data_IF_282929333433
#
_entry.id   IF_282929333433
#
_cell.length_a   1.000
_cell.length_b   1.000
_cell.length_c   1.000
_cell.angle_alpha   90.00
_cell.angle_beta   90.00
_cell.angle_gamma   90.00
#
_symmetry.space_group_name_H-M   'P 1'
#
loop_
_entity.id
_entity.type
_entity.pdbx_description
1 polymer ?
#
# COMPACT_ATOMS: atom_id res chain seq x y z
N UNK A 1 9.32 3.09 -10.81
CA UNK A 1 9.20 4.19 -11.84
C UNK A 1 8.87 2.68 -12.77
N UNK A 2 7.86 2.14 -12.66
CA UNK A 2 6.90 1.39 -13.81
C UNK A 2 6.40 1.79 -14.44
N UNK A 3 5.33 2.48 -14.09
CA UNK A 3 3.97 3.16 -14.99
C UNK A 3 4.72 4.41 -16.12
N UNK A 4 5.64 5.15 -15.91
CA UNK A 4 6.62 5.95 -16.75
C UNK A 4 6.93 5.56 -17.82
N UNK A 5 7.22 3.86 -17.96
CA UNK A 5 8.01 2.87 -18.78
C UNK A 5 6.16 2.09 -19.71
N UNK A 6 5.20 2.67 -19.79
CA UNK A 6 4.45 2.39 -20.10
C UNK A 6 3.50 3.71 -20.96
N UNK A 7 4.46 5.04 -20.41
CA UNK A 7 3.53 5.95 -21.23
C UNK A 7 3.23 6.97 -20.61
N UNK A 8 2.49 6.76 -19.52
CA UNK A 8 1.54 7.67 -18.03
C UNK A 8 2.68 8.54 -17.82
N UNK A 9 2.47 9.68 -17.58
CA UNK A 9 2.18 11.00 -16.68
C UNK A 9 1.65 11.06 -15.26
N UNK A 10 2.26 11.58 -14.48
CA UNK A 10 0.98 11.77 -13.36
C UNK A 10 0.24 12.88 -13.81
N UNK A 11 -0.76 12.62 -13.11
CA UNK A 11 -1.95 13.02 -13.06
C UNK A 11 -1.66 14.83 -13.05
N UNK A 12 -2.66 15.57 -13.48
CA UNK A 12 -2.02 17.19 -13.17
C UNK A 12 -1.02 17.57 -14.29
N UNK A 13 -0.19 16.60 -15.14
CA UNK A 13 0.85 17.39 -15.57
C UNK A 13 1.30 16.68 -16.91
N UNK A 14 1.60 17.64 -17.78
CA UNK A 14 1.58 17.14 -19.09
C UNK A 14 0.51 16.48 -19.73
N UNK A 15 0.39 15.50 -20.66
CA UNK A 15 -0.46 14.66 -21.32
C UNK A 15 -1.53 14.53 -20.04
N UNK A 16 -1.51 14.23 -19.03
CA UNK A 16 -2.22 14.13 -17.90
C UNK A 16 -3.08 15.21 -17.34
N UNK A 17 -2.46 16.34 -17.54
CA UNK A 17 -3.01 17.81 -17.24
C UNK A 17 -4.68 17.62 -16.59
N UNK A 18 -5.50 16.71 -17.80
CA UNK A 18 -7.11 16.69 -18.13
C UNK A 18 -7.31 15.38 -16.74
N UNK A 19 -6.90 14.81 -15.88
CA UNK A 19 -6.80 14.70 -15.06
C UNK A 19 -6.64 15.20 -13.76
N UNK A 20 -7.24 15.25 -12.61
CA UNK A 20 -7.28 16.02 -11.54
C UNK A 20 -5.71 15.25 -10.36
N UNK A 21 -5.05 16.24 -10.04
CA UNK A 21 -3.83 15.31 -9.01
C UNK A 21 -4.68 15.01 -7.68
N UNK A 22 -5.76 16.06 -7.22
CA UNK A 22 -6.09 16.02 -6.28
C UNK A 22 -7.49 14.56 -6.19
N UNK A 23 -7.30 14.29 -7.06
CA UNK A 23 -8.02 13.15 -6.90
C UNK A 23 -7.32 11.79 -6.31
N UNK A 24 -6.25 11.95 -6.48
CA UNK A 24 -5.73 10.97 -5.67
C UNK A 24 -5.02 9.49 -6.11
N UNK A 25 -5.73 9.41 -7.42
CA UNK A 25 -5.17 8.06 -7.81
C UNK A 25 -3.80 7.54 -8.25
N UNK A 26 -2.95 5.99 -8.54
CA UNK A 26 -1.90 5.48 -8.74
C UNK A 26 -0.74 6.31 -8.92
N UNK A 27 -1.43 7.63 -10.37
CA UNK A 27 -0.26 8.18 -10.65
C UNK A 27 -0.54 10.27 -10.37
N UNK A 28 -0.98 10.33 -9.09
CA UNK A 28 -1.04 11.28 -8.60
C UNK A 28 0.24 12.28 -8.35
N UNK A 29 0.62 13.01 -8.93
CA UNK A 29 1.83 14.14 -8.71
C UNK A 29 1.99 14.63 -7.47
N UNK A 30 0.78 14.64 -6.48
CA UNK A 30 0.82 14.27 -5.15
C UNK A 30 1.00 13.24 -3.90
N UNK A 31 2.05 13.11 -3.56
CA UNK A 31 2.18 11.92 -2.43
C UNK A 31 0.85 11.54 -1.37
N UNK A 32 0.31 10.84 -1.58
CA UNK A 32 -0.77 10.01 -0.60
C UNK A 32 0.31 9.65 0.50
N UNK A 33 -0.35 11.14 1.83
CA UNK A 33 0.30 10.94 2.99
C UNK A 33 -1.31 10.73 3.58
N UNK A 34 -1.20 9.50 4.09
CA UNK A 34 -1.62 8.95 5.34
C UNK A 34 -2.72 10.16 5.85
N UNK A 35 -3.90 10.50 5.20
CA UNK A 35 -4.71 11.57 6.54
C UNK A 35 -4.96 10.52 7.48
N UNK A 36 -4.51 11.33 9.00
CA UNK A 36 -5.45 10.39 10.41
C UNK A 36 -7.11 10.62 10.06
N UNK A 37 -7.22 11.44 9.31
CA UNK A 37 -8.85 12.02 9.13
C UNK A 37 -9.31 11.07 7.96
N UNK A 38 -8.52 10.97 7.01
CA UNK A 38 -8.69 9.77 5.54
C UNK A 38 -7.94 9.07 5.52
N UNK A 39 -8.23 8.20 6.21
CA UNK A 39 -7.07 6.37 6.16
C UNK A 39 -7.14 5.87 5.09
N UNK A 40 -7.91 6.53 3.87
CA UNK A 40 -8.16 6.01 2.81
C UNK A 40 -7.73 7.31 1.59
N UNK A 41 -6.97 7.47 0.92
CA UNK A 41 -6.92 8.31 -0.26
C UNK A 41 -7.73 8.20 -0.79
N UNK A 42 -8.41 9.25 -1.74
CA UNK A 42 -9.95 9.33 -2.51
C UNK A 42 -9.97 7.73 -3.33
N UNK A 43 -9.06 7.59 -4.40
CA UNK A 43 -8.74 6.79 -5.14
C UNK A 43 -7.30 5.51 -5.17
N UNK A 44 -7.70 5.38 -3.68
CA UNK A 44 -5.73 4.43 -3.45
C UNK A 44 -6.11 3.01 -4.56
N UNK A 45 -4.94 2.71 -5.41
CA UNK A 45 -5.04 1.65 -5.90
C UNK A 45 -5.20 1.19 -7.40
N UNK A 46 -6.10 2.42 -7.76
CA UNK A 46 -6.94 2.81 -8.92
C UNK A 46 -5.98 4.05 -10.06
N UNK A 47 -5.82 3.38 -10.95
CA UNK A 47 -5.26 4.47 -12.27
C UNK A 47 -6.44 5.27 -12.81
N UNK A 48 -6.25 6.56 -12.82
CA UNK A 48 -7.23 7.45 -13.65
C UNK A 48 -7.31 7.23 -15.25
N UNK A 49 -8.47 7.32 -15.82
CA UNK A 49 -8.59 7.62 -16.92
C UNK A 49 -7.38 7.95 -17.85
N UNK A 50 -6.44 8.97 -17.65
CA UNK A 50 -5.27 9.62 -18.26
C UNK A 50 -4.16 8.66 -18.51
N UNK A 51 -4.19 7.85 -17.12
CA UNK A 51 -3.17 6.98 -17.27
C UNK A 51 -3.48 5.87 -18.16
N UNK A 52 -4.90 5.06 -17.87
CA UNK A 52 -5.08 3.91 -18.72
C UNK A 52 -4.90 3.74 -20.32
N UNK A 53 -5.85 5.61 -20.67
CA UNK A 53 -5.38 5.75 -21.90
C UNK A 53 -3.89 5.93 -22.51
N UNK A 54 -3.07 6.38 -21.54
CA UNK A 54 -1.85 6.08 -21.96
C UNK A 54 -1.33 4.63 -22.02
N UNK A 55 -1.30 3.91 -21.56
CA UNK A 55 -1.51 2.75 -21.33
C UNK A 55 -1.66 2.20 -22.23
N UNK A 56 -2.62 1.87 -23.18
CA UNK A 56 -3.45 1.35 -24.27
C UNK A 56 -2.64 2.30 -25.32
N UNK A 57 -2.36 3.55 -25.42
CA UNK A 57 -1.89 4.40 -26.68
C UNK A 57 -0.54 3.71 -26.88
N UNK A 58 0.69 3.22 -25.40
CA UNK A 58 1.48 2.65 -25.58
C UNK A 58 1.88 1.30 -25.85
N UNK A 59 0.49 1.04 -25.32
CA UNK A 59 0.56 -0.91 -25.59
C UNK A 59 0.52 -1.26 -26.79
N UNK A 60 -0.64 -0.64 -27.78
CA UNK A 60 -1.08 -0.85 -28.71
C UNK A 60 -0.31 -2.02 -30.28
N UNK A 61 1.16 -1.57 -30.18
CA UNK A 61 1.74 -2.09 -30.38
C UNK A 61 2.89 -2.95 -30.33
N UNK A 62 2.75 -3.29 -29.16
CA UNK A 62 4.14 -3.77 -28.12
C UNK A 62 4.32 -5.49 -28.08
N UNK A 63 4.64 -5.99 -29.19
CA UNK A 63 4.90 -7.47 -28.82
C UNK A 63 5.43 -8.09 -27.42
N UNK A 64 6.01 -6.94 -27.52
CA UNK A 64 7.41 -7.88 -25.85
C UNK A 64 6.58 -8.03 -24.86
N UNK A 65 5.25 -7.47 -24.60
CA UNK A 65 4.53 -7.55 -23.46
C UNK A 65 3.47 -8.88 -23.97
N UNK A 66 3.13 -9.36 -25.09
CA UNK A 66 1.91 -10.20 -25.35
C UNK A 66 2.22 -11.59 -25.28
N UNK A 67 3.63 -12.15 -24.61
CA UNK A 67 3.47 -13.36 -24.16
C UNK A 67 3.65 -13.55 -22.77
N UNK A 68 3.03 -14.54 -22.23
CA UNK A 68 2.76 -14.82 -20.52
C UNK A 68 4.11 -15.13 -20.47
N UNK A 69 4.34 -14.46 -18.93
CA UNK A 69 6.04 -14.66 -18.48
C UNK A 69 5.87 -15.66 -18.24
N UNK A 70 7.20 -16.66 -17.90
CA UNK A 70 7.11 -18.12 -17.08
C UNK A 70 7.43 -17.25 -16.03
N UNK A 71 7.04 -17.92 -15.11
CA UNK A 71 7.15 -17.83 -13.40
C UNK A 71 8.18 -19.33 -12.77
N UNK A 72 9.66 -18.72 -12.47
CA UNK A 72 10.80 -19.06 -12.44
C UNK A 72 10.34 -20.24 -11.40
N UNK A 73 9.84 -20.01 -10.61
CA UNK A 73 9.12 -21.09 -9.27
C UNK A 73 7.76 -20.82 -9.05
N UNK A 74 6.96 -21.61 -9.65
CA UNK A 74 5.42 -21.36 -9.52
C UNK A 74 5.11 -21.43 -8.09
N UNK A 75 5.46 -22.60 -7.57
CA UNK A 75 5.25 -23.18 -6.10
C UNK A 75 5.03 -22.03 -5.08
N UNK A 76 7.09 -21.02 -5.10
CA UNK A 76 7.24 -19.96 -4.54
C UNK A 76 6.12 -18.88 -5.10
N UNK A 77 5.72 -18.43 -6.03
CA UNK A 77 4.76 -17.73 -6.78
C UNK A 77 3.80 -18.10 -6.04
N UNK A 78 2.70 -18.88 -6.34
CA UNK A 78 1.86 -19.57 -5.42
C UNK A 78 1.57 -19.23 -3.96
N UNK A 79 2.79 -19.27 -3.22
CA UNK A 79 2.26 -18.94 -1.90
C UNK A 79 2.81 -17.51 -1.80
N UNK A 80 3.64 -16.88 -2.56
CA UNK A 80 3.91 -15.36 -2.38
C UNK A 80 2.49 -14.46 -2.32
N UNK A 81 1.60 -14.65 -3.35
CA UNK A 81 0.70 -14.64 -4.25
C UNK A 81 -1.05 -14.55 -2.83
N UNK A 82 -0.74 -15.32 -1.90
CA UNK A 82 -1.55 -15.95 -1.24
C UNK A 82 -1.79 -14.91 -0.15
N UNK A 83 -0.63 -14.54 0.73
CA UNK A 83 -0.82 -13.91 1.79
C UNK A 83 -0.45 -12.23 2.02
N UNK A 84 -1.08 -11.72 2.62
CA UNK A 84 -1.41 -10.02 2.23
C UNK A 84 0.00 -9.96 2.78
N UNK A 85 0.57 -8.59 2.38
CA UNK A 85 1.40 -7.88 3.41
C UNK A 85 1.62 -7.56 4.45
N UNK A 86 0.36 -7.26 4.89
CA UNK A 86 -0.32 -6.83 6.58
C UNK A 86 -0.32 -8.18 7.41
N UNK A 87 -0.32 -9.37 6.87
CA UNK A 87 -0.35 -11.24 7.19
C UNK A 87 1.11 -10.91 7.25
N UNK A 88 1.98 -10.61 6.28
CA UNK A 88 3.48 -11.52 5.94
C UNK A 88 4.84 -10.52 6.98
N UNK A 89 4.03 -9.09 7.41
CA UNK A 89 5.02 -8.69 8.30
C UNK A 89 4.04 -7.87 9.01
N UNK A 90 4.46 -8.59 10.32
CA UNK A 90 4.29 -7.91 11.70
C UNK A 90 4.97 -6.00 11.67
N UNK A 91 3.93 -5.36 12.02
CA UNK A 91 3.76 -3.77 12.82
C UNK A 91 5.60 -3.39 12.90
N UNK A 92 5.94 -4.20 13.94
CA UNK A 92 7.55 -3.68 13.73
C UNK A 92 8.73 -4.23 12.49
N UNK A 93 8.07 -5.32 11.80
CA UNK A 93 8.59 -5.75 10.62
C UNK A 93 8.44 -4.01 9.88
N UNK A 94 7.18 -4.17 9.77
CA UNK A 94 7.09 -2.75 8.98
C UNK A 94 7.77 -1.14 8.88
N UNK A 95 7.74 -1.25 10.25
CA UNK A 95 8.52 -0.11 10.89
C UNK A 95 10.39 -0.42 10.71
N UNK A 96 10.56 -1.27 10.72
CA UNK A 96 11.91 -1.63 10.14
C UNK A 96 11.92 -1.14 9.02
N UNK A 97 11.32 -1.73 7.83
CA UNK A 97 11.66 -1.47 6.59
C UNK A 97 11.68 -0.27 6.19
N UNK A 98 10.83 0.76 6.45
CA UNK A 98 10.57 1.77 6.36
C UNK A 98 11.78 3.12 6.87
N UNK A 99 12.22 3.00 8.62
CA UNK A 99 12.84 3.61 9.14
C UNK A 99 14.40 2.86 9.60
N UNK A 100 14.53 1.84 8.99
CA UNK A 100 15.43 0.63 9.15
C UNK A 100 15.25 0.16 10.59
N UNK A 101 16.79 -0.74 11.53
CA UNK A 101 16.42 -2.13 11.61
C UNK A 101 16.23 -1.64 13.62
N UNK A 102 16.37 -0.36 13.54
CA UNK A 102 16.29 -0.51 15.18
C UNK A 102 14.82 0.34 15.62
N UNK A 103 14.13 0.29 14.48
CA UNK A 103 12.48 0.86 14.46
C UNK A 103 11.81 -0.31 15.16
N UNK A 104 10.66 0.25 15.79
CA UNK A 104 9.45 -0.73 16.23
C UNK A 104 8.35 0.21 16.16
N UNK A 105 7.12 -0.99 15.99
CA UNK A 105 5.18 -0.13 16.05
C UNK A 105 5.64 0.80 17.79
N UNK A 106 5.10 1.64 17.39
CA UNK A 106 4.47 3.03 18.12
C UNK A 106 3.37 2.09 18.27
N UNK A 107 2.88 1.32 19.35
CA UNK A 107 2.40 0.57 20.18
C UNK A 107 0.77 2.20 20.86
N UNK A 108 -0.14 2.79 20.78
CA UNK A 108 -1.07 3.33 21.93
C UNK A 108 -0.95 2.34 23.38
N UNK A 109 0.38 2.12 23.73
CA UNK A 109 0.25 1.82 25.77
C UNK A 109 1.01 3.16 26.05
N UNK A 110 0.62 4.30 26.32
CA UNK A 110 0.57 5.79 26.75
C UNK A 110 -0.95 6.13 27.84
N UNK A 111 -1.86 5.12 27.78
CA UNK A 111 -2.34 5.31 28.89
C UNK A 111 -3.26 3.92 29.41
N UNK A 112 -2.63 3.29 30.02
CA UNK A 112 -2.82 3.09 31.65
C UNK A 112 -1.24 2.08 32.41
N UNK A 113 -1.00 2.74 32.79
CA UNK A 113 -0.36 1.94 34.18
C UNK A 113 0.04 0.20 33.98
N UNK A 114 1.55 -0.38 34.43
CA UNK A 114 1.50 -1.74 34.72
C UNK A 114 0.70 -3.12 33.96
N UNK A 115 1.68 -3.82 33.96
CA UNK A 115 1.38 -5.07 33.06
C UNK A 115 0.97 -4.94 31.93
N UNK A 116 2.15 -5.25 30.98
CA UNK A 116 1.81 -6.65 29.76
C UNK A 116 2.83 -7.23 30.37
N UNK A 117 3.63 -8.04 30.52
CA UNK A 117 4.20 -9.28 30.26
C UNK A 117 4.02 -10.14 28.95
N UNK A 118 5.07 -9.86 27.79
CA UNK A 118 4.84 -10.65 26.30
C UNK A 118 4.76 -12.26 26.64
N UNK A 119 3.53 -12.69 26.56
CA UNK A 119 3.45 -13.62 26.43
C UNK A 119 2.78 -13.80 25.17
N UNK A 120 3.41 -14.57 23.83
CA UNK A 120 2.92 -15.33 23.01
C UNK A 120 1.70 -16.37 23.30
N UNK A 121 0.49 -16.14 23.46
CA UNK A 121 -0.70 -16.97 23.31
C UNK A 121 -1.57 -16.07 22.33
N UNK A 122 -2.32 -16.87 21.32
CA UNK A 122 -3.38 -16.33 21.31
C UNK A 122 -3.80 -14.61 20.77
N UNK A 123 -3.04 -14.60 19.44
CA UNK A 123 -4.38 -13.37 18.67
C UNK A 123 -6.00 -14.17 18.66
N UNK A 124 -6.72 -13.62 19.48
CA UNK A 124 -7.89 -13.38 19.15
C UNK A 124 -8.61 -12.86 18.49
N UNK A 125 -9.71 -12.99 17.55
CA UNK A 125 -10.31 -12.23 16.23
C UNK A 125 -11.17 -11.44 16.88
N UNK A 126 -11.55 -9.89 16.64
CA UNK A 126 -11.99 -8.94 17.06
C UNK A 126 -13.72 -9.21 16.32
N UNK A 127 -14.38 -10.15 16.20
CA UNK A 127 -15.79 -10.70 15.37
C UNK A 127 -16.50 -8.92 16.43
N UNK A 128 -16.54 -8.20 15.12
CA UNK A 128 -17.55 -6.94 15.41
C UNK A 128 -18.46 -7.33 14.19
N UNK A 129 -20.16 -7.98 14.87
CA UNK A 129 -21.37 -8.30 13.67
C UNK A 129 -21.70 -6.55 13.31
N UNK A 130 -21.46 -6.13 12.26
CA UNK A 130 -22.36 -5.53 11.23
C UNK A 130 -21.54 -6.17 9.86
N UNK A 131 -22.18 -6.97 8.86
CA UNK A 131 -22.30 -7.40 7.71
C UNK A 131 -20.79 -7.93 6.94
N UNK A 132 -20.34 -9.20 7.46
CA UNK A 132 -19.29 -9.89 6.32
C UNK A 132 -18.42 -9.43 5.68
N UNK A 133 -17.44 -8.24 6.18
CA UNK A 133 -16.18 -8.54 5.71
C UNK A 133 -15.61 -7.27 6.67
N UNK A 134 -14.58 -8.65 7.72
CA UNK A 134 -13.22 -7.91 8.09
C UNK A 134 -12.64 -7.20 7.35
N UNK A 135 -12.68 -5.67 7.76
CA UNK A 135 -11.90 -4.82 7.20
C UNK A 135 -10.76 -4.40 8.63
N UNK A 136 -10.05 -4.71 8.40
CA UNK A 136 -8.70 -4.40 9.39
C UNK A 136 -8.29 -2.80 9.16
N UNK A 137 -8.42 -1.42 9.61
CA UNK A 137 -8.13 -0.27 9.10
C UNK A 137 -6.77 0.20 10.09
N UNK A 138 -6.00 0.29 9.60
CA UNK A 138 -4.71 0.73 10.77
C UNK A 138 -4.28 2.30 10.06
N UNK A 139 -4.57 3.18 11.21
CA UNK A 139 -4.41 4.51 11.02
C UNK A 139 -2.56 4.89 11.54
N UNK A 140 -1.60 5.69 10.82
CA UNK A 140 -0.07 5.49 10.98
C UNK A 140 -0.40 7.19 12.11
N UNK A 141 0.70 7.34 12.88
CA UNK A 141 1.42 8.33 13.40
C UNK A 141 2.84 7.83 13.71
N UNK A 142 3.83 8.53 12.86
CA UNK A 142 5.40 8.24 13.31
C UNK A 142 5.46 9.74 13.89
N UNK A 143 6.14 9.10 15.18
CA UNK A 143 7.43 9.96 16.21
C UNK A 143 8.82 9.63 15.85
N UNK A 144 9.73 10.77 15.61
CA UNK A 144 11.30 10.91 15.41
C UNK A 144 11.43 11.04 16.73
N UNK A 145 12.86 10.21 16.93
CA UNK A 145 13.69 11.08 18.42
C UNK A 145 15.07 10.89 17.94
N UNK A 146 15.33 12.41 17.87
CA UNK A 146 16.73 12.87 17.49
C UNK A 146 17.46 12.58 18.74
N UNK A 147 18.91 12.16 18.62
CA UNK A 147 19.74 12.07 18.99
C UNK A 147 21.29 12.53 18.71
#
# INVERSE_FOLDING_TARGET
MFYYSLGAFHDGVGDAKDCDSDDLFIMSDSVLRPDPDRPYSRNPWIFSNCSVESFKKTLKDKECVMSLGDVFNKTEWKTFTKIEPGERYSPDEQCRHIHGFRSSYCGISAITDRYWTYNRKSIQPITDVIGNRTSWVLTFAVAETHQ
#
